data_IF_900601946211
#
_entry.id   IF_900601946211
#
_cell.length_a   1.000
_cell.length_b   1.000
_cell.length_c   1.000
_cell.angle_alpha   90.00
_cell.angle_beta   90.00
_cell.angle_gamma   90.00
#
_symmetry.space_group_name_H-M   'P 1'
#
loop_
_entity.id
_entity.type
_entity.pdbx_description
1 polymer ?
#
# COMPACT_ATOMS: atom_id res chain seq x y z
N UNK A 1 -7.19 -9.67 29.16
CA UNK A 1 -7.39 -8.90 28.04
C UNK A 1 -8.37 -9.96 27.02
N UNK A 2 -8.88 -9.92 26.22
CA UNK A 2 -9.94 -10.30 24.92
C UNK A 2 -8.51 -10.83 24.22
N UNK A 3 -9.05 -11.99 23.61
CA UNK A 3 -7.68 -13.07 22.81
C UNK A 3 -7.61 -12.30 21.50
N UNK A 4 -8.58 -10.96 20.73
CA UNK A 4 -8.60 -10.46 19.64
C UNK A 4 -7.33 -9.06 20.24
N UNK A 5 -7.45 -9.08 21.44
CA UNK A 5 -6.39 -7.60 21.87
C UNK A 5 -5.05 -8.51 21.99
N UNK A 6 -4.98 -9.73 22.37
CA UNK A 6 -3.52 -10.19 22.41
C UNK A 6 -3.01 -10.35 20.80
N UNK A 7 -4.03 -10.78 19.78
CA UNK A 7 -3.73 -10.85 18.63
C UNK A 7 -3.17 -10.06 18.10
N UNK A 8 -4.26 -8.44 17.85
CA UNK A 8 -3.69 -7.49 17.95
C UNK A 8 -2.57 -6.72 17.99
N UNK A 9 -1.97 -7.03 19.42
CA UNK A 9 -0.67 -6.62 19.73
C UNK A 9 0.23 -7.34 19.21
N UNK A 10 0.31 -8.46 19.12
CA UNK A 10 1.00 -9.63 18.04
C UNK A 10 1.08 -9.47 16.60
N UNK A 11 0.73 -8.90 15.78
CA UNK A 11 0.17 -8.65 14.95
C UNK A 11 0.70 -7.41 14.42
N UNK A 12 0.26 -6.11 15.33
CA UNK A 12 1.17 -4.96 15.26
C UNK A 12 2.46 -5.00 15.45
N UNK A 13 3.27 -5.69 16.08
CA UNK A 13 4.39 -5.89 16.77
C UNK A 13 5.39 -6.23 15.66
N UNK A 14 4.45 -7.73 14.77
CA UNK A 14 4.93 -8.00 13.31
C UNK A 14 5.37 -7.26 12.93
N UNK A 15 3.86 -6.15 12.14
CA UNK A 15 3.84 -5.09 11.49
C UNK A 15 4.36 -4.30 11.38
N UNK A 16 4.88 -3.93 12.01
CA UNK A 16 5.49 -2.90 12.57
C UNK A 16 6.79 -3.12 12.84
N UNK A 17 7.45 -4.31 12.76
CA UNK A 17 8.67 -4.66 12.40
C UNK A 17 9.21 -4.57 10.86
N UNK A 18 8.04 -5.40 9.84
CA UNK A 18 7.93 -5.61 8.85
C UNK A 18 8.39 -4.22 7.85
N UNK A 19 7.82 -3.25 8.24
CA UNK A 19 7.32 -1.68 8.28
C UNK A 19 9.00 -1.40 8.10
N UNK A 20 9.57 -1.45 9.25
CA UNK A 20 10.99 -1.41 9.63
C UNK A 20 12.45 -1.93 8.43
N UNK A 21 11.88 -3.54 8.56
CA UNK A 21 12.15 -4.13 7.51
C UNK A 21 12.34 -3.34 6.18
N UNK A 22 11.05 -3.08 5.81
CA UNK A 22 10.57 -2.14 4.03
C UNK A 22 11.97 -0.75 4.22
N UNK A 23 11.39 0.23 5.16
CA UNK A 23 12.28 1.38 5.13
C UNK A 23 14.15 1.17 4.99
N UNK A 24 14.63 -0.05 5.98
CA UNK A 24 15.50 -0.24 5.73
C UNK A 24 15.88 -0.78 4.05
N UNK A 25 15.46 -1.75 3.70
CA UNK A 25 15.97 -2.26 2.53
C UNK A 25 15.70 -0.90 1.23
N UNK A 26 14.64 -0.07 1.44
CA UNK A 26 14.42 1.04 0.39
C UNK A 26 15.99 1.98 1.11
N UNK A 27 16.20 1.89 1.64
CA UNK A 27 17.01 3.23 2.29
C UNK A 27 18.58 2.43 1.65
N UNK A 28 18.71 1.05 2.05
CA UNK A 28 20.00 0.02 1.32
C UNK A 28 19.97 0.88 -0.50
N UNK A 29 18.94 0.10 -0.94
CA UNK A 29 19.01 0.30 -2.63
C UNK A 29 19.23 1.83 -3.12
N UNK A 30 18.50 2.67 -2.25
CA UNK A 30 18.64 4.03 -2.93
C UNK A 30 20.39 4.58 -2.56
N UNK A 31 21.00 4.15 -1.16
CA UNK A 31 22.38 4.40 -0.96
C UNK A 31 23.30 3.66 -2.19
N UNK A 32 23.01 1.91 -2.14
CA UNK A 32 23.71 1.62 -3.21
C UNK A 32 23.59 1.93 -4.51
N UNK A 33 22.33 2.54 -4.69
CA UNK A 33 22.20 3.02 -6.40
C UNK A 33 22.84 4.36 -6.80
N UNK A 34 23.05 5.31 -5.78
CA UNK A 34 23.71 6.84 -5.29
C UNK A 34 25.35 6.21 -4.90
N UNK A 35 25.90 5.32 -4.89
CA UNK A 35 27.37 5.01 -4.63
C UNK A 35 28.16 4.91 -5.63
N UNK A 36 29.48 4.43 -5.37
CA UNK A 36 30.70 3.74 -6.14
C UNK A 36 30.21 2.51 -6.75
N UNK A 37 29.13 1.96 -6.18
CA UNK A 37 29.22 0.22 -5.72
C UNK A 37 27.70 0.35 -7.19
N UNK A 38 26.90 1.23 -7.38
CA UNK A 38 25.84 1.47 -8.57
C UNK A 38 25.62 0.16 -9.94
N UNK A 39 26.85 0.08 -10.15
CA UNK A 39 27.16 -0.88 -11.59
C UNK A 39 27.22 -2.39 -10.86
N UNK A 40 27.51 -2.78 -9.63
CA UNK A 40 27.61 -3.68 -9.24
C UNK A 40 25.94 -3.96 -8.51
N UNK A 41 25.59 -3.27 -8.01
CA UNK A 41 24.23 -3.02 -7.84
C UNK A 41 23.31 -3.75 -9.07
N UNK A 42 23.33 -2.83 -9.98
CA UNK A 42 22.52 -3.40 -10.98
C UNK A 42 22.81 -4.57 -11.92
N UNK A 43 24.24 -4.94 -11.48
CA UNK A 43 24.53 -6.22 -11.76
C UNK A 43 23.75 -7.33 -11.55
N UNK A 44 23.65 -7.26 -9.87
CA UNK A 44 23.35 -8.10 -9.12
C UNK A 44 21.81 -8.43 -9.22
N UNK A 45 20.90 -7.22 -9.25
CA UNK A 45 19.53 -7.10 -9.23
C UNK A 45 18.86 -7.70 -10.45
N UNK A 46 19.62 -7.26 -11.80
CA UNK A 46 19.26 -7.47 -13.31
C UNK A 46 18.78 -9.34 -13.77
N UNK A 47 19.79 -9.81 -13.31
CA UNK A 47 19.39 -11.34 -13.76
C UNK A 47 18.18 -11.87 -12.90
N UNK A 48 17.62 -11.44 -11.75
CA UNK A 48 16.72 -11.99 -10.85
C UNK A 48 15.51 -10.84 -11.38
N UNK A 49 15.66 -9.37 -11.78
CA UNK A 49 14.18 -8.57 -11.96
C UNK A 49 12.87 -9.22 -12.32
N UNK A 50 12.61 -9.94 -13.55
CA UNK A 50 11.76 -10.50 -14.04
C UNK A 50 11.05 -12.05 -12.73
N UNK A 51 12.17 -12.41 -11.90
CA UNK A 51 11.89 -13.22 -11.03
C UNK A 51 11.41 -12.77 -9.41
N UNK A 52 11.69 -11.40 -9.45
CA UNK A 52 11.23 -10.85 -8.16
C UNK A 52 10.08 -10.03 -8.27
N UNK A 53 10.10 -9.58 -9.62
CA UNK A 53 8.62 -8.68 -10.21
C UNK A 53 7.52 -9.99 -10.48
N UNK A 54 7.34 -10.67 -10.49
CA UNK A 54 6.79 -12.21 -11.18
C UNK A 54 6.11 -13.04 -10.00
N UNK A 55 7.37 -13.57 -9.30
CA UNK A 55 7.91 -14.73 -8.85
C UNK A 55 7.01 -14.50 -7.66
N UNK A 56 7.90 -13.46 -6.78
CA UNK A 56 7.76 -13.14 -5.32
C UNK A 56 6.14 -12.09 -5.40
N UNK A 57 6.26 -11.25 -6.54
CA UNK A 57 4.81 -10.44 -5.98
C UNK A 57 3.52 -11.88 -6.77
N UNK A 58 3.54 -12.77 -7.31
CA UNK A 58 2.57 -14.27 -7.41
C UNK A 58 2.21 -14.77 -5.84
N UNK A 59 3.77 -14.48 -5.17
CA UNK A 59 3.62 -14.85 -3.98
C UNK A 59 2.71 -14.19 -2.80
N UNK A 60 3.12 -13.16 -2.65
CA UNK A 60 2.46 -11.89 -2.27
C UNK A 60 0.66 -11.49 -2.27
N UNK A 61 0.46 -11.74 -3.66
CA UNK A 61 -0.95 -11.66 -4.19
C UNK A 61 -1.38 -13.17 -3.74
N UNK A 62 -0.83 -13.74 -3.34
CA UNK A 62 -1.52 -15.53 -3.32
C UNK A 62 -1.93 -14.68 -1.62
N UNK A 63 -0.79 -14.49 -0.87
CA UNK A 63 -0.90 -14.10 0.74
C UNK A 63 -2.01 -13.07 0.50
N UNK A 64 -2.29 -12.07 -0.59
CA UNK A 64 -3.66 -10.82 -0.67
C UNK A 64 -4.03 -11.52 -0.58
N UNK A 65 -4.89 -12.65 -1.15
CA UNK A 65 -5.83 -13.50 -1.83
C UNK A 65 -6.30 -14.61 -0.39
N UNK A 66 -5.35 -14.91 -0.07
CA UNK A 66 -6.02 -15.12 1.44
C UNK A 66 -6.64 -14.61 2.52
N UNK A 67 -6.17 -13.33 2.34
CA UNK A 67 -6.69 -12.22 3.55
C UNK A 67 -7.66 -11.85 3.44
N UNK A 68 -7.75 -11.34 2.15
CA UNK A 68 -9.43 -11.14 1.63
C UNK A 68 -10.37 -12.23 1.70
N UNK A 69 -9.83 -13.75 1.39
CA UNK A 69 -10.94 -14.73 1.61
C UNK A 69 -10.87 -14.77 3.20
N UNK A 70 -9.83 -14.81 4.11
CA UNK A 70 -9.83 -14.35 5.70
C UNK A 70 -11.07 -13.34 6.21
N UNK A 71 -11.07 -12.31 5.64
CA UNK A 71 -11.75 -11.40 5.63
C UNK A 71 -13.27 -10.97 5.50
N UNK A 72 -13.81 -12.25 4.64
CA UNK A 72 -15.13 -11.86 4.71
C UNK A 72 -15.45 -13.53 4.82
N UNK A 73 -15.06 -14.70 5.79
CA UNK A 73 -15.39 -15.67 6.48
C UNK A 73 -14.98 -15.41 8.02
N UNK A 74 -13.82 -14.79 8.57
CA UNK A 74 -14.03 -14.39 9.56
C UNK A 74 -13.77 -12.86 10.01
N UNK A 75 -13.80 -11.89 9.30
CA UNK A 75 -13.00 -11.09 9.55
C UNK A 75 -14.36 -9.60 9.26
N UNK A 76 -13.88 -8.39 9.49
CA UNK A 76 -15.31 -7.50 8.89
C UNK A 76 -15.64 -7.46 7.89
N UNK A 77 -15.55 -7.92 6.67
CA UNK A 77 -16.11 -8.24 5.70
C UNK A 77 -17.35 -9.13 5.68
N UNK A 78 -17.07 -10.32 7.03
CA UNK A 78 -18.89 -10.75 7.10
C UNK A 78 -19.52 -10.12 7.77
N UNK A 79 -19.89 -8.89 8.18
CA UNK A 79 -20.76 -7.89 8.79
C UNK A 79 -20.24 -6.97 7.66
N UNK A 80 -21.90 -6.53 6.67
CA UNK A 80 -21.61 -5.31 5.75
C UNK A 80 -21.66 -4.60 6.30
N UNK A 81 -22.48 -3.84 7.50
CA UNK A 81 -22.62 -2.61 8.40
C UNK A 81 -21.08 -1.97 8.68
N UNK A 82 -20.47 -3.35 9.12
CA UNK A 82 -18.63 -2.73 9.83
C UNK A 82 -17.97 -2.12 8.59
N UNK A 83 -17.98 -3.34 7.45
CA UNK A 83 -16.87 -3.23 6.71
C UNK A 83 -17.08 -1.62 5.55
N UNK A 84 -18.76 -1.42 5.61
CA UNK A 84 -19.08 0.28 5.19
C UNK A 84 -18.40 0.91 5.16
N UNK A 85 -17.53 1.65 6.66
CA UNK A 85 -16.98 2.38 6.67
C UNK A 85 -15.79 2.52 5.94
N UNK A 86 -15.19 1.49 6.09
CA UNK A 86 -13.46 1.26 5.59
C UNK A 86 -13.51 1.33 4.04
N UNK A 87 -14.65 0.23 3.76
CA UNK A 87 -14.97 0.01 2.26
C UNK A 87 -14.91 1.38 1.58
N UNK A 88 -16.13 1.90 1.59
CA UNK A 88 -16.58 3.50 1.11
C UNK A 88 -15.33 4.28 1.36
N UNK A 89 -14.45 4.49 2.37
CA UNK A 89 -13.48 5.34 2.77
C UNK A 89 -12.37 4.52 1.46
N UNK A 90 -12.10 3.56 1.55
CA UNK A 90 -11.10 2.92 0.30
C UNK A 90 -11.09 3.22 -0.82
N UNK A 91 -12.55 3.18 -1.52
CA UNK A 91 -13.40 3.93 -2.65
C UNK A 91 -12.63 5.31 -2.69
N UNK A 92 -12.82 5.96 -2.28
CA UNK A 92 -12.52 7.27 -2.05
C UNK A 92 -10.91 7.58 -1.82
N UNK A 93 -10.17 6.77 -1.14
CA UNK A 93 -9.02 6.83 -1.16
C UNK A 93 -8.22 6.24 -2.35
N UNK A 94 -8.66 5.86 -3.51
CA UNK A 94 -8.53 5.21 -4.12
C UNK A 94 -8.92 5.88 -5.53
N UNK A 95 -10.02 6.71 -5.76
CA UNK A 95 -10.77 7.43 -6.71
C UNK A 95 -10.02 9.07 -6.68
N UNK A 96 -9.87 9.43 -5.61
CA UNK A 96 -9.33 10.96 -5.87
C UNK A 96 -7.84 10.91 -6.21
N UNK A 97 -6.77 10.32 -5.81
CA UNK A 97 -5.33 9.77 -6.05
C UNK A 97 -5.32 9.57 -7.42
N UNK A 98 -6.22 8.54 -7.92
CA UNK A 98 -6.33 8.41 -9.16
C UNK A 98 -6.44 9.76 -10.33
N UNK A 99 -7.79 10.29 -9.51
CA UNK A 99 -8.21 11.77 -10.33
C UNK A 99 -7.05 12.56 -10.22
N UNK A 100 -6.67 12.78 -9.39
CA UNK A 100 -5.47 14.43 -8.85
C UNK A 100 -4.54 13.35 -10.29
N UNK A 101 -4.01 12.65 -10.49
CA UNK A 101 -3.11 12.13 -10.64
C UNK A 101 -2.88 12.36 -12.51
N UNK A 102 -4.50 11.53 -13.21
CA UNK A 102 -4.53 11.80 -14.38
C UNK A 102 -4.78 13.02 -14.91
N UNK A 103 -5.39 14.08 -14.10
CA UNK A 103 -5.97 15.63 -14.76
C UNK A 103 -4.16 16.31 -14.50
N UNK A 104 -3.48 15.88 -13.64
CA UNK A 104 -2.05 16.26 -13.73
C UNK A 104 -1.24 15.58 -14.94
N UNK A 105 -1.17 14.83 -15.23
CA UNK A 105 -0.59 13.99 -16.09
C UNK A 105 -1.56 14.03 -17.49
N UNK A 106 -2.11 14.76 -17.85
CA UNK A 106 -3.24 14.83 -18.89
C UNK A 106 -2.23 15.42 -20.44
N UNK A 107 -1.96 14.88 -20.95
CA UNK A 107 -1.22 14.90 -22.10
C UNK A 107 0.12 14.23 -21.85
N UNK A 108 0.86 13.94 -20.82
CA UNK A 108 1.94 13.35 -20.64
C UNK A 108 2.08 11.70 -20.94
N UNK A 109 3.05 11.46 -21.15
CA UNK A 109 3.96 9.48 -21.45
C UNK A 109 2.92 9.01 -20.67
N UNK A 110 2.71 9.24 -19.08
CA UNK A 110 2.33 8.58 -18.04
C UNK A 110 0.63 8.64 -18.44
N UNK A 111 0.39 9.41 -18.71
CA UNK A 111 -1.34 9.74 -18.44
C UNK A 111 -2.06 8.28 -17.87
N UNK A 112 -1.56 7.18 -18.92
CA UNK A 112 -2.43 5.78 -19.09
C UNK A 112 -1.86 5.39 -17.60
N UNK A 113 -0.85 5.41 -16.57
CA UNK A 113 -0.21 5.14 -15.26
C UNK A 113 -1.03 5.25 -13.71
N UNK A 114 -2.25 6.31 -13.97
CA UNK A 114 -3.23 7.06 -13.12
C UNK A 114 -3.15 5.86 -11.96
N UNK A 115 -3.22 4.62 -11.72
CA UNK A 115 -3.68 3.19 -10.89
C UNK A 115 -2.14 3.59 -10.00
N UNK A 116 -0.80 3.98 -10.57
CA UNK A 116 0.26 3.98 -9.34
C UNK A 116 -0.08 4.91 -8.24
N UNK A 117 -0.88 6.02 -8.34
CA UNK A 117 -1.37 6.61 -7.29
C UNK A 117 -1.81 6.04 -6.10
N UNK A 118 -2.71 4.90 -6.49
CA UNK A 118 -4.12 4.02 -5.86
C UNK A 118 -3.50 3.39 -4.42
N UNK A 119 -2.63 2.57 -4.65
CA UNK A 119 -2.08 1.59 -3.68
C UNK A 119 -1.46 2.21 -2.23
N UNK A 120 -2.38 1.42 -1.40
CA UNK A 120 -1.65 1.46 0.29
C UNK A 120 -0.15 0.42 0.43
N UNK A 121 0.41 0.58 1.30
CA UNK A 121 1.26 -0.22 1.67
C UNK A 121 1.17 -0.41 3.21
N UNK A 122 0.54 -1.79 3.59
CA UNK A 122 -0.01 -1.85 5.08
C UNK A 122 0.92 -1.81 6.08
N UNK A 123 2.17 -2.26 5.67
CA UNK A 123 3.45 -2.77 6.51
C UNK A 123 3.68 -1.23 7.05
N UNK A 124 3.53 -0.29 6.19
CA UNK A 124 4.06 1.15 6.40
C UNK A 124 3.34 1.49 7.33
N UNK A 125 2.04 1.75 6.70
CA UNK A 125 0.55 2.75 7.54
C UNK A 125 0.97 2.37 8.79
N UNK A 126 1.21 0.77 9.12
CA UNK A 126 0.98 0.50 10.55
C UNK A 126 2.14 0.69 11.08
N UNK A 127 3.43 0.45 10.10
CA UNK A 127 4.84 0.75 11.02
C UNK A 127 4.78 2.31 11.52
N UNK A 128 4.63 3.27 10.77
CA UNK A 128 4.45 4.60 11.19
C UNK A 128 3.17 4.58 12.41
N UNK A 129 2.05 4.21 12.04
CA UNK A 129 1.33 3.99 13.36
C UNK A 129 1.37 3.36 14.39
N UNK A 130 2.35 2.48 14.75
CA UNK A 130 3.46 2.01 15.62
C UNK A 130 4.17 2.85 16.41
N UNK A 131 4.41 3.67 15.98
CA UNK A 131 5.70 4.44 16.22
C UNK A 131 5.05 5.80 17.75
N UNK A 132 3.63 5.69 17.50
CA UNK A 132 2.53 6.53 18.33
C UNK A 132 2.13 5.93 19.26
N UNK A 133 2.76 4.59 19.29
CA UNK A 133 2.67 3.76 20.61
C UNK A 133 1.16 3.14 21.36
N UNK A 134 0.68 3.27 22.31
CA UNK A 134 -0.34 3.04 23.06
C UNK A 134 -1.61 4.17 23.80
N UNK A 135 -0.98 5.05 22.60
CA UNK A 135 -1.98 6.38 22.30
C UNK A 135 -2.97 5.96 21.52
N UNK A 136 -3.08 5.43 20.31
CA UNK A 136 -3.83 4.89 18.89
C UNK A 136 -5.11 4.00 19.47
N UNK A 137 -6.02 4.27 19.61
CA UNK A 137 -7.54 3.50 19.96
C UNK A 137 -7.29 2.24 18.77
N UNK A 138 -7.86 1.26 19.48
CA UNK A 138 -7.74 0.14 18.64
C UNK A 138 -8.69 -0.38 17.18
N UNK A 139 -9.80 0.79 17.53
CA UNK A 139 -10.70 1.07 16.30
C UNK A 139 -9.93 1.87 15.14
N UNK A 140 -9.12 2.52 15.18
CA UNK A 140 -8.30 3.24 14.35
C UNK A 140 -7.49 2.06 13.60
N UNK A 141 -6.78 1.05 14.20
CA UNK A 141 -5.91 0.03 13.85
C UNK A 141 -6.43 -1.16 12.97
N UNK A 142 -7.91 -1.35 13.24
CA UNK A 142 -9.15 -2.40 12.85
C UNK A 142 -9.32 -1.65 11.23
N UNK A 143 -9.45 0.27 11.53
CA UNK A 143 -10.38 0.66 10.36
C UNK A 143 -8.89 0.65 9.24
N UNK A 144 -7.69 1.04 9.74
CA UNK A 144 -6.83 1.47 8.81
C UNK A 144 -6.34 -0.23 8.22
N UNK A 145 -6.44 -1.59 8.66
CA UNK A 145 -6.15 -2.41 8.41
C UNK A 145 -7.26 -3.06 7.41
N UNK A 146 -8.68 -3.22 7.66
CA UNK A 146 -9.70 -3.03 6.93
C UNK A 146 -9.84 -2.03 5.59
N UNK A 147 -9.45 -1.03 5.91
CA UNK A 147 -9.33 -0.08 4.77
C UNK A 147 -8.30 -0.46 3.49
N UNK A 148 -6.86 -0.69 4.20
CA UNK A 148 -5.94 -1.21 3.18
C UNK A 148 -6.46 -2.77 2.24
N UNK A 149 -7.08 -4.08 2.95
CA UNK A 149 -7.45 -4.63 2.63
C UNK A 149 -8.00 -4.13 1.31
N UNK A 150 -9.32 -3.37 1.67
CA UNK A 150 -10.73 -3.67 0.72
C UNK A 150 -9.36 -2.72 -0.33
N UNK A 151 -8.54 -1.73 -0.30
CA UNK A 151 -7.73 -0.98 -0.82
C UNK A 151 -6.83 -1.89 -1.89
N UNK A 152 -6.23 -2.62 -1.47
CA UNK A 152 -5.62 -4.21 -1.90
C UNK A 152 -6.61 -4.53 -2.96
N UNK A 153 -8.03 -5.45 -2.76
CA UNK A 153 -8.55 -5.86 -3.16
C UNK A 153 -9.05 -5.17 -4.64
N UNK A 154 -9.57 -3.74 -4.64
CA UNK A 154 -9.64 -2.71 -5.54
C UNK A 154 -9.06 -2.51 -6.38
N UNK A 155 -7.58 -2.35 -5.88
CA UNK A 155 -6.03 -2.20 -6.95
C UNK A 155 -5.99 -3.47 -7.73
N UNK A 156 -6.06 -4.82 -6.88
CA UNK A 156 -6.48 -6.07 -8.03
C UNK A 156 -7.09 -6.46 -9.08
N UNK A 157 -8.34 -5.72 -8.56
CA UNK A 157 -9.39 -5.88 -9.74
C UNK A 157 -8.72 -5.12 -10.80
N UNK A 158 -8.51 -3.45 -10.43
CA UNK A 158 -8.45 -2.20 -11.55
C UNK A 158 -6.95 -3.01 -12.06
N UNK A 159 -6.46 -3.55 -11.46
CA UNK A 159 -4.85 -3.99 -12.73
C UNK A 159 -5.16 -5.08 -13.47
N UNK A 160 -6.39 -6.17 -13.16
CA UNK A 160 -6.72 -6.71 -14.04
C UNK A 160 -7.49 -6.40 -15.28
N UNK A 161 -8.40 -5.25 -15.12
CA UNK A 161 -9.07 -4.99 -16.11
C UNK A 161 -8.85 -3.96 -17.07
N UNK A 162 -7.83 -2.68 -16.67
CA UNK A 162 -6.92 -1.37 -16.95
C UNK A 162 -5.51 -1.84 -17.77
N UNK A 163 -5.00 -3.14 -17.15
CA UNK A 163 -3.52 -2.73 -17.52
C UNK A 163 -3.29 -4.04 -17.76
N UNK A 164 -4.38 -4.95 -18.25
CA UNK A 164 -4.29 -7.04 -18.74
C UNK A 164 -4.22 -6.71 -20.40
N UNK A 165 -3.83 -5.33 -20.95
CA UNK A 165 -3.92 -5.81 -22.47
C UNK A 165 -2.55 -5.36 -22.42
N UNK A 166 -1.75 -5.94 -23.13
CA UNK A 166 -0.11 -6.07 -23.73
C UNK A 166 0.87 -6.67 -22.79
N UNK A 167 0.68 -7.74 -21.90
CA UNK A 167 1.21 -7.71 -20.71
C UNK A 167 1.42 -9.45 -21.42
N UNK A 168 2.79 -10.13 -21.40
CA UNK A 168 3.21 -11.25 -21.22
C UNK A 168 1.98 -12.37 -20.50
N UNK A 169 1.31 -13.20 -20.90
CA UNK A 169 0.22 -14.00 -20.56
C UNK A 169 0.13 -14.60 -18.92
N UNK A 170 2.22 -14.74 -19.08
CA UNK A 170 2.40 -15.23 -17.50
C UNK A 170 2.37 -13.92 -16.29
N UNK A 171 2.60 -13.01 -16.48
CA UNK A 171 2.55 -11.70 -15.78
C UNK A 171 0.99 -11.42 -15.07
N UNK A 172 -0.16 -11.82 -15.90
CA UNK A 172 -0.89 -11.45 -15.39
C UNK A 172 -1.47 -12.66 -14.45
N UNK A 173 -1.55 -14.11 -15.33
CA UNK A 173 -1.59 -15.51 -15.02
C UNK A 173 -1.11 -15.90 -13.69
N UNK A 174 0.01 -15.51 -13.56
CA UNK A 174 0.57 -15.51 -12.00
C UNK A 174 -0.22 -14.67 -11.11
N UNK A 175 -0.24 -13.38 -11.13
CA UNK A 175 -0.87 -12.33 -10.31
C UNK A 175 -2.14 -12.43 -9.97
N UNK A 176 -3.42 -12.75 -11.22
CA UNK A 176 -4.59 -12.85 -10.94
C UNK A 176 -5.15 -14.45 -10.41
N UNK A 177 -3.98 -15.49 -10.87
CA UNK A 177 -3.98 -16.76 -10.62
C UNK A 177 -3.70 -17.38 -9.38
N UNK A 178 -2.83 -16.57 -8.71
CA UNK A 178 -2.27 -16.96 -7.43
C UNK A 178 -4.07 -16.13 -6.69
N UNK A 179 -4.27 -15.23 -6.78
CA UNK A 179 -5.55 -14.54 -6.17
C UNK A 179 -6.36 -15.59 -6.28
N UNK A 180 -6.80 -16.09 -7.35
CA UNK A 180 -8.15 -16.75 -7.86
C UNK A 180 -7.52 -18.48 -6.86
N UNK A 181 -6.65 -18.57 -6.96
CA UNK A 181 -5.87 -19.95 -5.88
C UNK A 181 -6.16 -19.77 -4.82
N UNK A 182 -6.21 -18.85 -4.02
CA UNK A 182 -5.98 -18.42 -3.00
C UNK A 182 -7.28 -18.67 -2.64
N UNK A 183 -8.29 -17.58 -3.05
CA UNK A 183 -9.87 -17.71 -2.91
C UNK A 183 -10.45 -19.22 -2.84
N UNK A 184 -9.67 -20.09 -3.93
CA UNK A 184 -9.99 -21.20 -4.29
C UNK A 184 -9.82 -22.46 -3.21
N UNK A 185 -8.63 -22.02 -2.44
CA UNK A 185 -8.03 -23.26 -1.34
C UNK A 185 -9.32 -23.59 -0.60
N UNK A 186 -9.56 -24.90 -0.39
CA UNK A 186 -10.43 -25.17 0.81
C UNK A 186 -10.16 -24.74 2.43
N UNK A 187 -10.98 -24.48 2.49
CA UNK A 187 -10.54 -24.08 4.24
C UNK A 187 -11.42 -24.75 5.20
N UNK A 188 -10.61 -25.87 5.90
CA UNK A 188 -11.39 -26.92 6.98
C UNK A 188 -10.49 -27.15 8.32
N UNK A 189 -11.00 -28.46 8.76
CA UNK A 189 -10.61 -27.69 10.77
C UNK A 189 -8.64 -28.44 10.75
N UNK A 190 -8.46 -29.23 9.15
CA UNK A 190 -6.53 -28.97 9.45
C UNK A 190 -6.09 -28.33 8.45
N UNK A 191 -6.98 -27.65 7.72
CA UNK A 191 -6.28 -26.41 7.02
C UNK A 191 -6.83 -25.22 6.75
N UNK A 192 -7.16 -24.46 8.06
CA UNK A 192 -7.50 -23.36 7.67
C UNK A 192 -6.53 -22.02 7.15
N UNK A 193 -7.31 -20.96 6.56
CA UNK A 193 -6.69 -19.98 5.64
C UNK A 193 -6.05 -19.27 6.86
N UNK A 194 -6.25 -19.01 8.35
CA UNK A 194 -5.46 -18.47 8.84
C UNK A 194 -4.34 -19.11 9.25
N UNK A 195 -4.54 -20.45 9.30
CA UNK A 195 -2.90 -21.11 9.26
C UNK A 195 -1.74 -20.90 8.26
N UNK A 196 -2.36 -21.28 7.12
CA UNK A 196 -1.51 -20.81 5.92
C UNK A 196 -1.20 -18.97 6.34
N UNK A 197 -1.84 -18.30 6.12
CA UNK A 197 -1.67 -17.12 6.29
C UNK A 197 -0.28 -16.97 7.13
N UNK A 198 -0.67 -17.77 8.41
CA UNK A 198 0.30 -17.04 9.42
C UNK A 198 2.17 -17.76 9.01
N UNK A 199 1.55 -19.08 8.12
CA UNK A 199 3.09 -19.08 7.85
C UNK A 199 3.59 -18.74 6.62
N UNK A 200 2.91 -17.84 5.70
CA UNK A 200 3.45 -17.02 4.44
C UNK A 200 3.64 -15.89 5.05
N UNK A 201 2.93 -15.27 5.68
CA UNK A 201 2.67 -13.89 5.97
C UNK A 201 3.93 -13.55 6.78
N UNK A 202 4.93 -13.93 7.64
CA UNK A 202 6.84 -13.97 8.17
C UNK A 202 7.67 -13.97 6.75
N UNK A 203 7.37 -14.86 6.01
CA UNK A 203 8.68 -14.93 4.57
C UNK A 203 8.24 -13.41 3.95
N UNK A 204 6.76 -13.23 3.57
CA UNK A 204 6.48 -12.19 2.58
C UNK A 204 6.92 -10.85 3.16
N UNK A 205 6.35 -10.36 4.66
CA UNK A 205 6.37 -9.37 5.52
C UNK A 205 8.64 -9.13 5.13
N UNK A 206 9.57 -9.84 5.68
CA UNK A 206 10.50 -10.04 6.12
C UNK A 206 11.67 -10.11 4.68
N UNK A 207 11.02 -11.25 3.87
CA UNK A 207 12.11 -11.44 2.72
C UNK A 207 11.50 -10.81 1.21
N UNK A 208 9.95 -11.11 0.98
CA UNK A 208 9.85 -11.26 -0.10
C UNK A 208 9.40 -9.46 -0.37
N UNK A 209 8.69 -8.51 0.43
CA UNK A 209 8.26 -7.11 0.57
C UNK A 209 9.81 -6.54 0.42
N UNK A 210 10.69 -7.12 1.60
CA UNK A 210 12.13 -5.98 1.25
C UNK A 210 13.17 -6.35 0.41
N UNK A 211 13.07 -7.46 -0.39
CA UNK A 211 13.91 -7.91 -1.54
C UNK A 211 13.26 -7.15 -2.94
N UNK A 212 12.10 -7.65 -3.18
CA UNK A 212 11.16 -6.61 -4.12
C UNK A 212 11.07 -4.53 -4.03
N UNK A 213 11.37 -4.48 -2.76
CA UNK A 213 11.57 -2.60 -2.42
C UNK A 213 13.41 -3.00 -2.99
N UNK A 214 14.47 -3.31 -2.51
CA UNK A 214 15.58 -3.58 -2.99
C UNK A 214 15.94 -3.58 -4.47
N UNK A 215 15.14 -4.36 -4.84
CA UNK A 215 15.73 -4.59 -6.63
C UNK A 215 14.54 -3.32 -7.35
N UNK A 216 13.21 -2.62 -6.78
CA UNK A 216 12.59 -2.27 -7.62
C UNK A 216 13.08 -0.46 -7.77
N UNK A 217 13.19 -0.50 -5.94
CA UNK A 217 13.33 1.63 -5.51
C UNK A 217 14.81 2.47 -5.78
N UNK A 218 15.80 1.58 -6.11
CA UNK A 218 16.91 2.07 -6.39
C UNK A 218 16.34 2.97 -8.03
N UNK A 219 17.01 4.42 -7.54
CA UNK A 219 16.68 5.22 -8.23
C UNK A 219 18.30 5.86 -8.12
N UNK A 220 18.95 6.27 -9.14
CA UNK A 220 19.94 7.47 -9.41
C UNK A 220 19.30 8.83 -9.49
N UNK A 221 19.71 9.79 -8.24
CA UNK A 221 19.58 10.80 -8.04
C UNK A 221 20.48 11.69 -8.43
N UNK A 222 20.32 12.12 -9.39
CA UNK A 222 21.32 13.45 -9.60
C UNK A 222 21.00 14.58 -9.09
N UNK A 223 21.64 15.63 -8.25
CA UNK A 223 21.42 16.73 -7.34
C UNK A 223 20.94 17.49 -7.85
N UNK A 224 21.36 17.91 -9.56
CA UNK A 224 21.35 19.18 -10.57
C UNK A 224 20.23 18.69 -11.00
N UNK A 225 19.29 17.74 -11.23
CA UNK A 225 18.31 17.55 -11.74
C UNK A 225 16.94 17.34 -11.58
N UNK A 226 17.47 16.91 -9.77
CA UNK A 226 16.31 16.82 -8.92
C UNK A 226 15.31 17.43 -8.63
N UNK A 227 15.30 19.23 -8.83
CA UNK A 227 14.59 20.07 -8.97
C UNK A 227 13.28 19.95 -9.93
N UNK A 228 13.56 19.24 -11.14
CA UNK A 228 12.98 19.19 -11.95
C UNK A 228 12.42 17.94 -12.00
N UNK A 229 12.95 17.04 -11.05
CA UNK A 229 12.67 15.58 -11.65
C UNK A 229 11.04 15.58 -10.11
N UNK A 230 11.56 16.56 -9.39
CA UNK A 230 10.66 16.25 -8.42
C UNK A 230 9.14 16.89 -8.70
N UNK A 231 9.56 18.18 -10.04
CA UNK A 231 8.21 19.21 -10.17
C UNK A 231 7.95 18.48 -11.25
N UNK A 232 8.13 17.29 -11.85
CA UNK A 232 7.66 16.90 -13.06
C UNK A 232 6.12 16.63 -12.96
N UNK A 233 5.64 16.39 -14.11
CA UNK A 233 4.30 16.15 -13.66
C UNK A 233 3.76 14.90 -13.02
N UNK A 234 4.55 13.98 -13.82
CA UNK A 234 4.67 12.23 -13.20
C UNK A 234 4.97 12.41 -11.34
N UNK A 235 5.65 13.18 -10.83
CA UNK A 235 6.40 13.48 -9.54
C UNK A 235 5.35 14.57 -8.78
N UNK A 236 4.84 15.21 -9.28
CA UNK A 236 3.76 16.43 -8.60
C UNK A 236 1.77 15.43 -8.74
N UNK A 237 2.02 15.02 -9.60
CA UNK A 237 1.05 14.13 -9.69
C UNK A 237 0.53 13.42 -8.65
N UNK A 238 1.63 12.12 -8.63
CA UNK A 238 1.87 11.17 -7.48
C UNK A 238 1.95 12.19 -5.80
N UNK A 239 2.77 13.07 -5.88
CA UNK A 239 3.06 13.39 -4.48
C UNK A 239 1.79 14.58 -3.99
N UNK A 240 0.61 15.08 -5.39
CA UNK A 240 -0.23 15.57 -4.63
C UNK A 240 -1.87 14.63 -4.30
N UNK A 241 -1.08 13.75 -5.59
CA UNK A 241 -2.36 12.51 -5.28
C UNK A 241 -2.42 11.85 -4.66
N UNK A 242 -1.59 11.17 -4.07
CA UNK A 242 -1.20 10.57 -2.50
C UNK A 242 -1.13 10.99 -1.25
N UNK A 243 -0.81 12.58 -1.24
CA UNK A 243 -0.81 13.06 0.29
C UNK A 243 -2.24 13.66 0.63
N UNK A 244 -2.23 14.56 -0.48
CA UNK A 244 -3.90 14.89 -0.52
C UNK A 244 -4.91 14.39 -0.97
N UNK A 245 -4.90 13.90 -2.13
CA UNK A 245 -5.82 12.72 -2.52
C UNK A 245 -6.20 11.74 -1.61
N UNK A 246 -5.29 10.71 -0.67
CA UNK A 246 -5.64 9.95 0.25
C UNK A 246 -6.32 10.75 1.65
N UNK A 247 -6.00 11.83 2.06
CA UNK A 247 -6.46 12.31 3.03
C UNK A 247 -8.06 12.62 2.62
N UNK A 248 -7.67 13.40 1.64
CA UNK A 248 -9.08 13.69 1.19
C UNK A 248 -10.36 12.52 0.66
N UNK A 249 -10.04 11.85 0.25
CA UNK A 249 -10.76 10.37 -0.30
C UNK A 249 -11.24 10.19 0.23
N UNK A 250 -10.17 9.46 1.69
CA UNK A 250 -10.66 8.71 2.57
C UNK A 250 -11.94 9.51 3.74
N UNK A 251 -11.43 10.96 3.85
CA UNK A 251 -12.01 11.60 5.47
C UNK A 251 -13.48 11.61 4.57
N UNK A 252 -13.42 12.55 3.00
CA UNK A 252 -14.89 12.70 2.37
C UNK A 252 -15.85 11.54 1.98
N UNK A 253 -14.99 10.38 1.76
CA UNK A 253 -16.23 9.29 1.51
C UNK A 253 -16.77 8.38 3.04
N UNK A 254 -15.61 8.56 3.69
CA UNK A 254 -16.23 8.08 5.02
C UNK A 254 -16.90 8.92 5.35
N UNK A 255 -16.94 10.04 5.33
CA UNK A 255 -17.96 11.05 5.60
C UNK A 255 -19.23 10.70 4.81
N UNK A 256 -19.35 10.61 3.51
CA UNK A 256 -20.32 10.58 2.97
C UNK A 256 -21.10 9.26 3.22
N UNK A 257 -20.58 8.39 3.11
CA UNK A 257 -21.18 6.69 4.18
C UNK A 257 -21.53 6.93 5.19
N UNK A 258 -21.29 7.76 6.12
CA UNK A 258 -21.93 8.00 7.72
C UNK A 258 -23.46 8.93 7.09
N UNK A 259 -23.11 10.05 6.27
CA UNK A 259 -24.16 10.75 6.48
C UNK A 259 -25.71 10.32 5.18
N UNK A 260 -24.70 9.34 4.37
CA UNK A 260 -25.88 8.44 3.36
C UNK A 260 -26.55 7.20 4.31
N UNK A 261 -26.03 6.91 5.52
CA UNK A 261 -26.82 5.62 6.52
C UNK A 261 -25.78 4.37 6.02
N UNK A 262 -25.15 4.96 5.19
CA UNK A 262 -24.32 3.21 4.70
C UNK A 262 -23.52 2.65 5.27
N UNK A 263 -23.07 3.82 6.18
CA UNK A 263 -21.95 3.01 7.29
C UNK A 263 -22.56 3.87 8.91
N UNK A 264 -22.26 3.08 9.62
CA UNK A 264 -22.03 3.36 11.54
C UNK A 264 -20.55 3.74 11.65
N UNK A 265 -20.42 5.32 12.55
CA UNK A 265 -19.35 5.49 13.18
C UNK A 265 -19.31 5.08 14.18
N UNK A 266 -17.47 4.16 14.44
CA UNK A 266 -17.57 3.88 15.65
C UNK A 266 -17.11 5.12 16.51
N UNK A 267 -17.42 5.10 17.89
CA UNK A 267 -17.97 6.01 18.52
C UNK A 267 -16.46 6.77 19.34
N UNK A 268 -15.17 5.55 18.89
CA UNK A 268 -13.92 5.58 19.46
C UNK A 268 -13.18 6.64 18.64
N UNK A 269 -14.18 6.75 17.14
CA UNK A 269 -13.26 7.11 16.12
C UNK A 269 -13.55 8.51 15.45
N UNK A 270 -12.35 9.77 15.70
CA UNK A 270 -13.12 10.74 15.06
C UNK A 270 -12.82 10.80 13.73
N UNK A 271 -13.19 11.81 12.92
CA UNK A 271 -12.72 12.52 11.90
C UNK A 271 -11.73 12.78 11.62
N UNK A 272 -10.92 13.16 12.82
CA UNK A 272 -9.18 13.80 12.19
C UNK A 272 -8.56 12.91 12.94
N UNK A 273 -9.07 11.57 13.25
CA UNK A 273 -8.05 10.11 13.41
C UNK A 273 -8.27 9.59 11.56
N UNK A 274 -9.70 9.28 11.11
CA UNK A 274 -9.79 8.94 9.92
C UNK A 274 -8.72 9.88 9.12
N UNK A 275 -8.79 10.98 9.17
CA UNK A 275 -7.86 11.92 8.01
C UNK A 275 -6.32 11.64 8.47
N UNK A 276 -6.37 11.52 9.90
CA UNK A 276 -4.26 11.15 9.86
C UNK A 276 -4.53 9.81 9.39
N UNK A 277 -5.44 8.68 9.83
CA UNK A 277 -5.21 7.11 9.03
C UNK A 277 -4.65 7.54 7.43
N UNK A 278 -5.63 8.38 6.89
CA UNK A 278 -5.69 8.77 5.45
C UNK A 278 -4.41 9.33 4.89
N UNK A 279 -3.66 10.03 5.77
CA UNK A 279 -2.43 10.21 5.40
C UNK A 279 -1.25 9.17 5.67
N UNK A 280 -1.40 8.23 6.57
CA UNK A 280 -1.15 7.20 6.72
C UNK A 280 -0.60 6.36 5.41
N UNK A 281 -1.93 6.07 5.07
CA UNK A 281 -2.50 5.36 3.73
C UNK A 281 -1.64 5.73 2.61
N UNK A 282 -1.30 7.35 2.50
CA UNK A 282 -0.41 7.68 1.36
C UNK A 282 0.88 6.63 0.93
N UNK A 283 1.57 6.59 2.19
CA UNK A 283 2.70 6.03 2.14
C UNK A 283 3.12 4.19 1.21
N UNK A 284 2.56 4.05 0.41
CA UNK A 284 2.51 3.19 -0.41
C UNK A 284 3.43 2.97 -1.41
N UNK A 285 4.23 2.31 -1.78
CA UNK A 285 5.66 2.15 -2.06
C UNK A 285 5.16 0.91 -2.92
N UNK A 286 4.94 -0.40 -2.76
CA UNK A 286 5.46 -1.54 -3.48
C UNK A 286 4.08 -2.36 -4.52
N UNK A 287 2.92 -2.12 -4.27
CA UNK A 287 2.39 -2.04 -5.47
C UNK A 287 2.27 -0.84 -6.34
N UNK A 288 2.36 0.08 -6.34
CA UNK A 288 2.63 1.32 -7.15
C UNK A 288 4.07 1.11 -7.74
N UNK A 289 5.26 0.65 -7.31
CA UNK A 289 6.02 0.27 -8.15
C UNK A 289 5.74 -0.69 -9.09
N UNK A 290 4.95 -2.05 -9.00
CA UNK A 290 4.64 -2.98 -9.85
C UNK A 290 3.75 -2.52 -10.70
N UNK A 291 3.22 -1.53 -10.47
CA UNK A 291 1.61 -0.78 -11.40
C UNK A 291 2.57 0.22 -12.29
N UNK A 292 3.56 0.99 -11.94
CA UNK A 292 4.70 1.49 -12.41
C UNK A 292 5.57 0.61 -13.61
N UNK A 293 6.16 -0.28 -13.40
CA UNK A 293 6.50 -1.14 -13.97
C UNK A 293 5.59 -2.09 -15.27
N UNK A 294 4.68 -2.11 -14.77
CA UNK A 294 4.00 -2.70 -15.93
C UNK A 294 3.38 -1.70 -17.07
N UNK A 295 2.83 -0.53 -16.25
CA UNK A 295 1.97 1.39 -17.13
C UNK A 295 3.69 1.46 -17.99
N UNK A 296 4.87 1.57 -17.61
CA UNK A 296 5.69 2.83 -18.19
C UNK A 296 6.87 1.80 -18.53
N UNK A 297 7.21 2.78 -19.70
CA UNK A 297 8.19 1.93 -21.00
C UNK A 297 10.02 2.78 -20.66
N UNK A 298 9.61 3.96 -20.35
CA UNK A 298 10.84 4.92 -20.12
C UNK A 298 11.50 4.93 -19.29
N UNK A 299 12.47 4.90 -18.61
CA UNK A 299 13.50 4.60 -18.12
C UNK A 299 13.29 6.20 -16.80
N UNK A 300 13.25 6.99 -18.03
CA UNK A 300 12.97 8.29 -17.47
C UNK A 300 11.73 9.03 -16.37
N UNK A 301 10.78 8.41 -16.82
CA UNK A 301 9.43 8.36 -16.72
C UNK A 301 9.73 7.63 -15.08
N UNK A 302 10.10 5.99 -15.41
CA UNK A 302 9.96 5.54 -13.96
C UNK A 302 11.21 5.98 -12.71
N UNK A 303 12.15 6.38 -13.20
CA UNK A 303 12.79 7.74 -12.75
C UNK A 303 12.13 8.71 -11.89
N UNK A 304 11.20 9.48 -12.00
CA UNK A 304 10.34 10.25 -11.64
C UNK A 304 9.44 9.74 -11.23
N UNK A 305 8.32 8.34 -10.80
CA UNK A 305 7.88 8.02 -10.53
C UNK A 305 8.36 7.46 -9.23
N UNK A 306 9.66 6.84 -8.88
CA UNK A 306 10.45 6.21 -7.90
C UNK A 306 10.79 7.75 -6.94
N UNK A 307 10.85 8.42 -7.21
CA UNK A 307 11.25 9.57 -7.35
C UNK A 307 9.95 10.41 -6.08
N UNK A 308 8.57 10.80 -6.73
CA UNK A 308 7.28 11.12 -6.42
C UNK A 308 7.32 9.44 -5.56
N UNK A 309 7.04 8.95 -5.14
CA UNK A 309 6.74 7.59 -4.44
C UNK A 309 7.51 7.98 -2.91
N UNK A 310 8.59 8.25 -3.02
CA UNK A 310 9.49 8.39 -1.98
C UNK A 310 9.01 9.31 -1.10
N UNK A 311 9.22 10.78 -1.71
CA UNK A 311 9.06 11.93 -1.71
C UNK A 311 7.46 12.29 -1.20
N UNK A 312 6.19 11.68 -1.92
CA UNK A 312 4.71 10.91 -1.17
C UNK A 312 4.64 10.23 -0.03
N UNK A 313 5.42 9.36 0.10
CA UNK A 313 5.80 8.64 1.45
C UNK A 313 6.67 9.47 2.67
N UNK A 314 7.37 9.78 2.57
CA UNK A 314 7.80 10.56 3.40
C UNK A 314 6.77 11.93 4.29
N UNK A 315 6.24 13.19 3.29
CA UNK A 315 5.51 13.77 3.22
C UNK A 315 3.95 12.70 3.90
N UNK A 316 3.54 12.18 3.29
CA UNK A 316 2.11 11.21 4.38
C UNK A 316 2.90 10.85 5.73
N UNK A 317 4.23 10.17 5.76
CA UNK A 317 4.68 9.70 7.41
C UNK A 317 4.30 11.21 8.12
N UNK A 318 5.13 11.99 7.80
CA UNK A 318 5.05 12.90 8.48
C UNK A 318 4.10 13.54 8.80
N UNK A 319 2.64 13.66 7.67
CA UNK A 319 1.59 14.35 8.30
C UNK A 319 0.84 12.85 8.91
N UNK A 320 1.08 12.19 8.57
CA UNK A 320 0.02 11.38 9.53
C UNK A 320 0.44 11.46 10.66
N UNK A 321 1.20 11.02 10.99
CA UNK A 321 2.14 10.74 12.66
C UNK A 321 1.40 12.65 13.32
N UNK A 322 1.72 13.99 12.48
CA UNK A 322 1.74 14.56 13.16
C UNK A 322 0.27 15.34 13.76
N UNK A 323 -0.72 14.71 12.41
CA UNK A 323 -2.30 14.93 12.88
C UNK A 323 -2.89 13.60 13.79
N UNK A 324 -1.96 12.97 13.77
CA UNK A 324 -2.71 12.09 15.04
C UNK A 324 -1.95 12.38 16.31
N UNK A 325 -0.76 12.60 16.38
CA UNK A 325 -0.07 12.95 17.49
C UNK A 325 -0.81 13.80 18.24
N UNK A 326 -1.31 15.02 17.43
CA UNK A 326 -2.08 16.24 18.01
C UNK A 326 -3.96 15.90 18.09
N UNK A 327 -4.45 14.69 17.40
CA UNK A 327 -5.85 14.40 17.82
C UNK A 327 -6.28 13.34 18.21
N UNK A 328 -5.28 12.29 18.28
CA UNK A 328 -5.59 10.85 19.07
C UNK A 328 -4.68 10.79 20.37
N UNK A 329 -4.61 12.20 21.04
CA UNK A 329 -4.45 12.29 22.62
C UNK A 329 -5.82 11.33 23.46
N UNK A 330 -5.40 10.71 24.03
CA UNK A 330 -6.14 9.76 24.81
C UNK A 330 -6.62 11.07 25.67
N UNK A 331 -7.09 11.46 26.52
CA UNK A 331 -7.27 12.44 27.60
C UNK A 331 -7.05 11.72 28.32
N UNK A 332 -6.32 11.60 29.11
CA UNK A 332 -6.11 10.83 30.48
C UNK A 332 -6.78 11.77 31.45
#
# INVERSE_FOLDING_TARGET
MSRLGAFLSKFVKTESSSGVALVIACAIALIFANSPFSQSYESIFSPFHDFINEGLMAIFFFLVGLEIKREFTEGEFKNPKNAALPVFAAIGGMALPALIFAIVNSGESAASAWAIAMPTDIALALGALALLGSRIDSSLKIFLLTLAIADDLFSIIILGIFYSSGISAIKIVSTIGAVALALALPSGKKITTTRVINWIHPYSAFLIIPLFALANIGVRIDFSTLGQTISSPISTGLIFGRVIGKILGITLFAWLAIQLKFAVKPTSLTYKEIAGAGALAGMGLTVSLFIADLALNTATDLAQVKVGLISAAILSALLGISILQKFSLKND
#
